data_IF_213636201160
#
_entry.id   IF_213636201160
#
_cell.length_a   1.000
_cell.length_b   1.000
_cell.length_c   1.000
_cell.angle_alpha   90.00
_cell.angle_beta   90.00
_cell.angle_gamma   90.00
#
_symmetry.space_group_name_H-M   'P 1'
#
loop_
_entity.id
_entity.type
_entity.pdbx_description
1 polymer ?
#
# COMPACT_ATOMS: atom_id res chain seq x y z
N UNK A 1 9.12 -40.23 19.09
CA UNK A 1 9.07 -38.65 19.52
C UNK A 1 10.18 -37.51 20.08
N UNK A 2 10.42 -36.46 19.04
CA UNK A 2 11.74 -35.83 19.55
C UNK A 2 10.81 -34.30 20.41
N UNK A 3 10.97 -33.65 21.33
CA UNK A 3 10.81 -32.68 22.37
C UNK A 3 11.06 -31.27 21.10
N UNK A 4 9.80 -30.39 21.02
CA UNK A 4 9.79 -29.31 20.72
C UNK A 4 10.15 -28.33 21.63
N UNK A 5 11.12 -27.64 21.64
CA UNK A 5 12.07 -26.46 22.52
C UNK A 5 12.62 -25.54 21.30
N UNK A 6 12.35 -24.46 21.50
CA UNK A 6 12.54 -23.26 20.82
C UNK A 6 11.89 -22.58 19.81
N UNK A 7 11.49 -21.13 20.60
CA UNK A 7 10.91 -20.09 19.88
C UNK A 7 12.53 -19.32 19.29
N UNK A 8 13.15 -20.72 18.46
CA UNK A 8 14.14 -19.72 17.46
C UNK A 8 13.03 -18.81 16.17
N UNK A 9 13.34 -17.78 16.51
CA UNK A 9 12.92 -16.89 15.03
C UNK A 9 13.94 -17.43 14.21
N UNK A 10 13.93 -18.40 13.20
CA UNK A 10 14.22 -19.24 12.09
C UNK A 10 15.40 -18.14 11.68
N UNK A 11 16.68 -19.09 11.08
CA UNK A 11 18.31 -18.19 10.98
C UNK A 11 17.83 -16.93 10.03
N UNK A 12 16.76 -17.69 8.77
CA UNK A 12 16.60 -16.66 7.58
C UNK A 12 15.88 -15.26 8.26
N UNK A 13 15.21 -15.24 9.06
CA UNK A 13 14.64 -13.88 10.09
C UNK A 13 15.41 -13.33 10.75
N UNK A 14 16.67 -13.89 10.68
CA UNK A 14 17.67 -13.14 11.70
C UNK A 14 18.77 -12.04 10.81
N UNK A 15 18.50 -12.65 9.32
CA UNK A 15 19.23 -12.59 8.07
C UNK A 15 18.86 -11.06 7.28
N UNK A 16 17.33 -11.03 7.84
CA UNK A 16 16.70 -9.79 7.45
C UNK A 16 17.02 -8.92 7.97
N UNK A 17 17.65 -7.58 7.18
CA UNK A 17 18.02 -5.90 7.48
C UNK A 17 16.62 -5.55 7.37
N UNK A 18 15.73 -5.92 8.36
CA UNK A 18 14.70 -4.66 8.35
C UNK A 18 14.60 -2.90 8.56
N UNK A 19 16.22 -2.89 8.23
CA UNK A 19 16.45 -1.34 8.22
C UNK A 19 16.23 -0.70 6.60
N UNK A 20 16.74 -1.97 6.13
CA UNK A 20 16.91 -1.37 4.45
C UNK A 20 16.29 -1.87 3.72
N UNK A 21 14.58 -1.62 3.76
CA UNK A 21 13.71 -1.87 2.74
C UNK A 21 13.66 -1.45 1.55
N UNK A 22 14.18 -1.81 0.44
CA UNK A 22 14.17 -1.37 -1.04
C UNK A 22 12.45 -1.34 -1.52
N UNK A 23 12.55 -0.14 -2.29
CA UNK A 23 11.02 -0.12 -2.89
C UNK A 23 10.51 -1.05 -3.62
N UNK A 24 9.89 -0.86 -2.69
CA UNK A 24 8.81 -1.67 -3.47
C UNK A 24 7.32 -2.06 -4.57
N UNK A 25 7.57 -0.48 -5.65
CA UNK A 25 6.91 -0.60 -6.46
C UNK A 25 7.01 -1.34 -7.40
N UNK A 26 6.33 -1.85 -8.02
CA UNK A 26 5.81 -2.70 -9.21
C UNK A 26 6.56 -2.72 -10.65
N UNK A 27 6.99 -1.29 -10.51
CA UNK A 27 7.71 -0.57 -11.89
C UNK A 27 9.49 -1.15 -11.43
N UNK A 28 9.96 -2.03 -10.35
CA UNK A 28 10.96 -2.79 -10.27
C UNK A 28 11.86 -1.46 -9.86
N UNK A 29 11.65 -0.71 -8.87
CA UNK A 29 12.38 0.73 -8.41
C UNK A 29 13.25 -0.30 -7.10
N UNK A 30 14.40 -0.01 -6.94
CA UNK A 30 15.36 -0.62 -6.15
C UNK A 30 16.26 0.43 -5.11
N UNK A 31 15.45 1.77 -5.09
CA UNK A 31 16.08 2.64 -4.63
C UNK A 31 15.88 2.11 -2.87
N UNK A 32 16.01 2.61 -1.98
CA UNK A 32 15.85 2.52 -0.54
C UNK A 32 14.47 3.01 -0.40
N UNK A 33 13.23 2.74 0.26
CA UNK A 33 12.10 2.58 0.67
C UNK A 33 12.06 3.77 1.74
N UNK A 34 11.55 4.72 2.08
CA UNK A 34 11.42 5.81 3.23
C UNK A 34 9.69 5.69 3.42
N UNK A 35 8.40 5.42 2.61
CA UNK A 35 7.20 5.53 3.35
C UNK A 35 6.79 4.41 3.14
N UNK A 36 5.68 3.87 3.91
CA UNK A 36 4.64 2.67 3.43
C UNK A 36 3.42 3.42 3.53
N UNK A 37 2.67 3.25 2.21
CA UNK A 37 1.37 4.05 1.77
C UNK A 37 0.26 2.96 1.65
N UNK A 38 -1.01 3.69 2.44
CA UNK A 38 -2.25 2.63 2.08
C UNK A 38 -2.87 3.59 1.52
N UNK A 39 -3.48 2.65 0.27
CA UNK A 39 -3.88 2.81 -1.27
C UNK A 39 -5.45 2.21 -1.09
N UNK A 40 -6.46 2.70 -1.05
CA UNK A 40 -7.70 1.98 -1.28
C UNK A 40 -7.26 1.39 -2.45
N UNK A 41 -8.19 -0.02 -2.34
CA UNK A 41 -8.55 -0.83 -3.25
C UNK A 41 -9.95 -0.62 -4.19
N UNK A 42 -9.85 0.36 -4.74
CA UNK A 42 -11.54 0.91 -5.05
C UNK A 42 -11.68 -0.43 -5.86
N UNK A 43 -13.37 -0.69 -5.10
CA UNK A 43 -14.16 -1.66 -6.43
C UNK A 43 -13.22 -3.11 -6.16
N UNK A 44 -12.75 -3.27 -5.15
CA UNK A 44 -12.32 -4.62 -4.60
C UNK A 44 -11.42 -4.75 -3.33
N UNK A 45 -11.75 -3.75 -2.32
CA UNK A 45 -11.77 -3.29 -0.86
C UNK A 45 -12.03 -4.80 -0.18
N UNK A 46 -12.62 -5.50 -0.37
CA UNK A 46 -12.72 -7.14 0.38
C UNK A 46 -12.39 -8.07 -0.20
N UNK A 47 -11.15 -7.45 -1.48
CA UNK A 47 -10.09 -8.98 -2.06
C UNK A 47 -9.44 -9.55 -0.61
N UNK A 48 -9.00 -10.70 -0.17
CA UNK A 48 -7.69 -11.38 0.59
C UNK A 48 -6.33 -10.37 0.28
N UNK A 49 -5.59 -10.63 1.37
CA UNK A 49 -4.47 -9.98 1.42
C UNK A 49 -4.44 -8.12 1.61
N UNK A 50 -5.70 -7.31 1.53
CA UNK A 50 -5.55 -6.20 1.93
C UNK A 50 -5.58 -5.93 3.21
N UNK A 51 -5.14 -4.78 3.65
CA UNK A 51 -5.22 -4.49 5.42
C UNK A 51 -7.03 -3.75 5.86
N UNK A 52 -6.88 -4.63 6.92
CA UNK A 52 -8.30 -4.32 7.73
C UNK A 52 -9.05 -3.36 7.12
N UNK A 53 -8.76 -2.19 6.50
CA UNK A 53 -9.07 -0.66 6.23
C UNK A 53 -9.83 -1.33 4.42
N UNK A 54 -9.44 -2.12 4.23
CA UNK A 54 -9.28 -2.35 2.27
C UNK A 54 -8.36 -1.93 1.58
N UNK A 55 -7.40 -1.46 1.78
CA UNK A 55 -5.90 -0.83 1.45
C UNK A 55 -5.24 -1.64 1.29
N UNK A 56 -4.39 -1.73 -0.38
CA UNK A 56 -3.27 -2.29 -0.64
C UNK A 56 -2.32 -1.30 0.20
N UNK A 57 -1.02 -2.09 0.88
CA UNK A 57 0.00 -1.43 1.48
C UNK A 57 1.20 -1.34 0.69
N UNK A 58 1.57 -0.36 0.17
CA UNK A 58 3.04 -0.04 -0.61
C UNK A 58 4.20 0.49 0.47
N UNK A 59 5.02 -0.03 -0.40
CA UNK A 59 6.50 0.23 0.56
C UNK A 59 7.18 1.11 -0.35
N UNK A 60 7.35 2.22 -0.38
CA UNK A 60 8.01 3.05 -1.19
C UNK A 60 8.73 4.42 -1.06
N UNK A 61 10.09 4.20 -1.64
CA UNK A 61 10.77 5.76 -1.96
C UNK A 61 10.19 6.75 -2.28
N UNK A 62 10.08 8.12 -1.91
CA UNK A 62 10.08 9.39 -2.07
C UNK A 62 9.43 9.59 -3.76
N UNK A 63 10.51 9.10 -4.41
CA UNK A 63 10.40 9.35 -5.54
C UNK A 63 8.94 9.03 -6.16
N UNK A 64 8.67 7.41 -6.30
CA UNK A 64 7.28 6.41 -6.04
C UNK A 64 6.50 6.63 -5.16
N UNK A 65 6.31 7.39 -3.94
CA UNK A 65 5.45 7.89 -3.76
C UNK A 65 4.63 9.03 -4.28
N UNK A 66 5.54 9.99 -4.64
CA UNK A 66 4.94 10.83 -5.94
C UNK A 66 4.63 10.69 -6.83
N UNK A 67 4.90 9.51 -7.62
CA UNK A 67 4.58 8.88 -8.97
C UNK A 67 2.81 8.51 -8.58
N UNK A 68 3.05 7.45 -7.94
CA UNK A 68 1.51 6.77 -7.17
C UNK A 68 0.69 8.01 -6.96
N UNK A 69 0.84 9.47 -5.98
CA UNK A 69 -0.03 10.49 -5.90
C UNK A 69 -0.51 11.26 -7.11
N UNK A 70 0.82 11.41 -8.16
CA UNK A 70 0.25 11.44 -9.48
C UNK A 70 -0.90 10.47 -10.24
N UNK A 71 -0.93 9.66 -10.15
CA UNK A 71 -1.55 8.58 -10.71
C UNK A 71 -2.54 8.33 -9.95
N UNK A 72 -3.15 8.58 -8.56
CA UNK A 72 -4.40 8.27 -7.90
C UNK A 72 -4.80 9.77 -8.43
N UNK A 73 -4.03 11.06 -8.65
CA UNK A 73 -4.87 12.16 -8.84
C UNK A 73 -5.22 12.38 -10.15
N UNK A 74 -4.39 11.83 -11.41
CA UNK A 74 -4.85 11.21 -12.82
C UNK A 74 -6.26 10.39 -12.86
N UNK A 75 -6.51 9.40 -11.85
CA UNK A 75 -7.48 8.82 -11.95
C UNK A 75 -9.00 9.74 -11.34
N UNK A 76 -8.80 10.20 -10.29
CA UNK A 76 -9.64 10.91 -9.81
C UNK A 76 -10.25 12.03 -10.90
N UNK A 77 -8.79 13.00 -11.39
CA UNK A 77 -9.36 13.66 -12.68
C UNK A 77 -10.13 13.19 -13.29
N UNK A 78 -9.67 12.10 -13.70
CA UNK A 78 -11.18 11.40 -15.11
C UNK A 78 -12.62 11.61 -14.57
N UNK A 79 -13.01 11.71 -13.18
CA UNK A 79 -13.97 11.34 -12.75
C UNK A 79 -14.58 12.32 -12.47
N UNK A 80 -14.13 14.10 -12.85
CA UNK A 80 -14.47 14.86 -12.87
C UNK A 80 -15.63 14.90 -13.59
N UNK A 81 -17.04 15.62 -13.03
CA UNK A 81 -18.00 15.88 -13.31
C UNK A 81 -19.01 14.88 -13.59
N UNK A 82 -18.42 13.67 -13.02
CA UNK A 82 -19.33 12.70 -12.74
C UNK A 82 -20.20 12.48 -11.55
N UNK A 83 -21.40 12.43 -11.01
CA UNK A 83 -22.00 12.67 -9.81
C UNK A 83 -21.93 11.26 -9.11
N UNK A 84 -21.56 11.88 -7.71
CA UNK A 84 -21.15 11.17 -6.94
C UNK A 84 -20.47 9.71 -6.99
N UNK A 85 -19.53 9.72 -7.11
CA UNK A 85 -18.81 8.39 -7.27
C UNK A 85 -17.68 7.45 -6.33
N UNK A 86 -18.11 6.49 -6.16
CA UNK A 86 -17.78 5.59 -4.83
C UNK A 86 -17.42 4.27 -4.91
N UNK A 87 -16.78 3.51 -4.05
CA UNK A 87 -16.46 2.19 -4.22
C UNK A 87 -17.53 1.68 -4.25
N UNK A 88 -17.84 0.69 -5.21
CA UNK A 88 -18.99 -0.34 -4.92
C UNK A 88 -18.70 -1.37 -4.05
N UNK A 89 -18.13 -1.62 -3.37
CA UNK A 89 -17.74 -2.85 -2.37
C UNK A 89 -18.08 -2.02 -0.96
N UNK A 90 -17.06 -0.75 -0.83
CA UNK A 90 -17.81 -0.30 0.47
C UNK A 90 -18.53 1.07 1.12
N UNK A 91 -18.77 1.78 -0.21
CA UNK A 91 -19.02 2.74 -0.58
C UNK A 91 -18.82 4.16 -0.23
N UNK A 92 -17.56 3.94 0.16
CA UNK A 92 -16.21 5.00 0.65
C UNK A 92 -16.61 6.21 -0.88
N UNK A 93 -16.33 7.63 -1.10
CA UNK A 93 -16.44 8.52 -1.68
C UNK A 93 -14.88 8.01 -2.57
N UNK A 94 -14.77 8.75 -3.99
CA UNK A 94 -13.46 8.13 -5.06
C UNK A 94 -13.78 9.49 -5.44
N UNK A 95 -13.28 10.83 -5.18
CA UNK A 95 -13.72 11.99 -5.48
C UNK A 95 -12.02 12.93 -5.30
N UNK A 96 -11.19 12.80 -4.06
CA UNK A 96 -10.61 13.51 -4.26
C UNK A 96 -8.85 12.18 -3.89
N UNK A 97 -7.68 12.57 -3.62
CA UNK A 97 -6.69 11.92 -3.74
C UNK A 97 -6.60 11.41 -2.44
N UNK A 98 -7.05 11.64 -1.09
CA UNK A 98 -7.30 10.94 0.11
C UNK A 98 -8.30 10.12 0.44
N UNK A 99 -9.15 9.99 -0.75
CA UNK A 99 -10.02 8.96 -1.17
C UNK A 99 -9.30 7.90 -1.76
N UNK A 100 -7.95 8.01 -2.31
CA UNK A 100 -7.37 7.10 -2.66
C UNK A 100 -6.07 6.43 -1.82
N UNK A 101 -5.61 7.29 -1.67
CA UNK A 101 -3.99 7.47 -0.97
C UNK A 101 -4.60 8.10 0.38
N UNK A 102 -5.15 6.79 1.64
CA UNK A 102 -5.64 7.17 2.45
C UNK A 102 -4.70 7.71 3.82
N UNK A 103 -3.38 6.66 3.90
CA UNK A 103 -2.26 7.45 4.70
C UNK A 103 -0.95 6.73 4.03
N UNK A 104 -0.23 7.53 4.18
CA UNK A 104 1.00 7.66 3.87
C UNK A 104 2.14 8.40 5.41
N UNK A 105 3.00 7.31 5.79
CA UNK A 105 3.98 6.98 7.00
C UNK A 105 5.44 7.29 6.50
N UNK A 106 6.33 7.75 6.89
CA UNK A 106 7.85 7.93 6.73
C UNK A 106 8.50 6.43 7.74
N UNK A 107 8.88 5.80 7.11
CA UNK A 107 9.92 4.86 8.02
C UNK A 107 10.94 4.65 8.88
#
# INVERSE_FOLDING_TARGET
MSPTTGNGIPGALVDLDWHTVSCQSEAGCSNRATHIVHLHAVDSCDHPNLDPFGNTVEILCIACLWQAAAEALAQVGRLRGAEAVHCLTCGAPVSELSDIMRDAAAL
#
